data_IF_353600663120
#
_entry.id   IF_353600663120
#
_cell.length_a   1.000
_cell.length_b   1.000
_cell.length_c   1.000
_cell.angle_alpha   90.00
_cell.angle_beta   90.00
_cell.angle_gamma   90.00
#
_symmetry.space_group_name_H-M   'P 1'
#
loop_
_entity.id
_entity.type
_entity.pdbx_description
1 polymer ?
#
# COMPACT_ATOMS: atom_id res chain seq x y z
N UNK A 1 30.18 -12.95 2.62
CA UNK A 1 29.83 -14.34 2.86
C UNK A 1 28.16 -14.53 2.82
N UNK A 2 27.45 -14.62 1.27
CA UNK A 2 25.25 -14.71 1.52
C UNK A 2 25.50 -16.54 1.12
N UNK A 3 25.05 -16.85 1.95
CA UNK A 3 24.40 -18.55 2.06
C UNK A 3 23.20 -18.01 0.87
N UNK A 4 23.00 -19.44 -0.12
CA UNK A 4 22.38 -19.20 -1.08
C UNK A 4 20.46 -19.01 -0.62
N UNK A 5 20.44 -18.92 0.77
CA UNK A 5 18.76 -18.07 1.07
C UNK A 5 18.79 -16.78 1.66
N UNK A 6 19.91 -16.71 2.01
CA UNK A 6 19.77 -15.07 1.99
C UNK A 6 19.51 -14.07 1.07
N UNK A 7 19.42 -14.47 0.08
CA UNK A 7 19.11 -12.96 -1.12
C UNK A 7 17.80 -12.62 -0.98
N UNK A 8 17.25 -14.16 -1.17
CA UNK A 8 15.66 -15.33 -1.19
C UNK A 8 15.00 -13.77 -0.10
N UNK A 9 15.44 -14.16 1.17
CA UNK A 9 14.55 -13.87 2.53
C UNK A 9 14.84 -12.16 2.39
N UNK A 10 15.96 -11.83 2.03
CA UNK A 10 15.69 -10.34 2.31
C UNK A 10 15.19 -9.77 0.67
N UNK A 11 14.62 -10.30 -0.27
CA UNK A 11 13.68 -10.21 -1.01
C UNK A 11 11.88 -10.23 -0.31
N UNK A 12 11.72 -11.24 0.58
CA UNK A 12 10.61 -11.10 1.14
C UNK A 12 10.84 -10.03 1.96
N UNK A 13 11.30 -10.13 2.89
CA UNK A 13 11.50 -8.96 3.58
C UNK A 13 11.11 -7.53 3.29
N UNK A 14 12.05 -7.05 2.10
CA UNK A 14 11.81 -5.74 1.79
C UNK A 14 9.96 -5.62 1.10
N UNK A 15 9.91 -7.15 0.37
CA UNK A 15 8.39 -7.39 -0.29
C UNK A 15 7.23 -6.63 0.94
N UNK A 16 7.11 -7.82 2.38
CA UNK A 16 6.84 -7.32 3.09
C UNK A 16 6.97 -5.78 3.80
N UNK A 17 8.02 -5.25 3.76
CA UNK A 17 7.89 -3.74 4.88
C UNK A 17 6.90 -2.46 3.37
N UNK A 18 7.79 -3.33 2.36
CA UNK A 18 6.88 -1.62 1.07
C UNK A 18 5.50 -2.42 0.99
N UNK A 19 5.20 -3.30 0.93
CA UNK A 19 3.73 -3.99 0.91
C UNK A 19 2.98 -3.12 1.64
N UNK A 20 3.17 -3.35 3.35
CA UNK A 20 2.76 -2.47 4.79
C UNK A 20 2.76 -1.10 4.51
N UNK A 21 3.83 -0.52 4.22
CA UNK A 21 3.98 0.68 3.98
C UNK A 21 3.30 1.65 2.77
N UNK A 22 2.86 0.83 1.96
CA UNK A 22 1.61 0.78 0.32
C UNK A 22 0.31 0.91 1.28
N UNK A 23 0.08 0.22 2.13
CA UNK A 23 -1.66 -0.44 2.64
C UNK A 23 -1.60 0.69 4.00
N UNK A 24 -0.50 1.29 5.14
CA UNK A 24 -0.56 2.16 5.82
C UNK A 24 -0.82 3.74 5.24
N UNK A 25 0.13 3.88 4.19
CA UNK A 25 -0.03 5.28 3.47
C UNK A 25 -1.42 5.49 2.61
N UNK A 26 -1.76 4.47 2.20
CA UNK A 26 -3.37 4.28 1.42
C UNK A 26 -4.09 4.73 2.80
N UNK A 27 -4.23 4.13 3.72
CA UNK A 27 -5.49 3.79 5.03
C UNK A 27 -5.22 5.64 5.52
N UNK A 28 -3.85 6.24 5.88
CA UNK A 28 -4.17 7.08 6.01
C UNK A 28 -4.23 8.50 5.24
N UNK A 29 -4.09 8.51 3.92
CA UNK A 29 -4.30 9.35 2.89
C UNK A 29 -5.70 9.34 2.82
N UNK A 30 -6.16 8.00 2.43
CA UNK A 30 -7.48 8.29 2.56
C UNK A 30 -8.29 8.99 3.78
N UNK A 31 -8.48 8.32 4.68
CA UNK A 31 -8.65 9.17 5.68
C UNK A 31 -8.44 10.75 6.28
N UNK A 32 -7.43 11.12 5.52
CA UNK A 32 -6.97 12.61 5.83
C UNK A 32 -8.12 13.62 4.10
N UNK A 33 -8.14 12.72 3.04
CA UNK A 33 -8.83 13.01 1.93
C UNK A 33 -10.68 13.04 2.33
N UNK A 34 -10.59 11.71 3.00
CA UNK A 34 -11.76 12.68 3.62
C UNK A 34 -12.34 13.23 4.64
N UNK A 35 -10.89 14.00 4.98
CA UNK A 35 -10.94 15.30 6.34
C UNK A 35 -10.61 16.43 5.66
N UNK A 36 -10.70 16.61 4.31
CA UNK A 36 -10.05 17.50 3.21
C UNK A 36 -8.11 18.16 3.77
N UNK A 37 -7.72 16.89 4.45
CA UNK A 37 -6.28 17.06 5.00
C UNK A 37 -5.54 16.61 4.24
N UNK A 38 -5.56 15.93 3.02
CA UNK A 38 -4.28 14.98 2.43
C UNK A 38 -3.40 15.77 1.91
N UNK A 39 -3.59 17.29 1.34
CA UNK A 39 -2.60 18.08 1.03
C UNK A 39 -1.40 18.49 2.32
N UNK A 40 -1.96 18.77 3.18
CA UNK A 40 -1.32 19.21 4.81
C UNK A 40 -0.65 17.96 5.26
N UNK A 41 -1.62 16.53 5.06
CA UNK A 41 -0.48 15.17 5.52
C UNK A 41 0.30 15.49 4.73
N UNK A 42 0.37 15.38 3.33
CA UNK A 42 1.44 15.14 2.55
C UNK A 42 2.58 16.23 2.78
N UNK A 43 2.57 17.58 2.72
CA UNK A 43 3.18 18.35 3.42
C UNK A 43 4.09 17.59 4.25
N UNK A 44 3.16 17.69 5.57
CA UNK A 44 3.77 17.64 6.78
C UNK A 44 4.66 16.48 6.75
N UNK A 45 4.58 15.30 6.04
CA UNK A 45 5.20 13.73 5.75
C UNK A 45 6.59 13.80 4.97
N UNK A 46 6.45 15.10 4.06
CA UNK A 46 7.83 15.27 3.33
C UNK A 46 8.80 16.41 4.22
N UNK A 47 8.63 16.89 4.99
CA UNK A 47 9.39 17.70 5.74
C UNK A 47 9.99 16.73 6.79
N UNK A 48 9.40 15.51 7.39
CA UNK A 48 10.22 14.50 8.08
C UNK A 48 10.54 13.54 7.02
N UNK A 49 9.93 12.88 6.09
CA UNK A 49 10.42 11.72 5.48
C UNK A 49 11.68 11.96 4.15
N UNK A 50 11.66 13.54 4.29
CA UNK A 50 12.41 14.02 3.48
C UNK A 50 12.22 14.13 1.76
N UNK A 51 13.10 15.14 0.98
CA UNK A 51 12.67 15.62 -0.40
C UNK A 51 12.32 14.56 -1.19
N UNK A 52 10.67 15.09 -2.15
CA UNK A 52 10.05 14.25 -3.13
C UNK A 52 9.42 13.33 -2.58
N UNK A 53 9.28 13.16 -0.87
CA UNK A 53 8.06 11.66 -0.53
C UNK A 53 6.85 12.05 -0.91
N UNK A 54 6.34 13.43 -1.16
CA UNK A 54 5.07 13.57 -1.79
C UNK A 54 4.67 12.89 -3.34
N UNK A 55 5.69 12.80 -3.94
CA UNK A 55 5.31 12.15 -5.69
C UNK A 55 5.33 10.94 -4.81
N UNK A 56 6.64 10.11 -4.44
CA UNK A 56 6.58 8.74 -4.05
C UNK A 56 5.61 8.29 -3.44
N UNK A 57 4.87 8.96 -2.56
CA UNK A 57 3.71 8.66 -1.84
C UNK A 57 2.33 8.96 -2.78
N UNK A 58 2.37 9.20 -3.56
CA UNK A 58 1.19 9.44 -4.97
C UNK A 58 0.95 8.43 -5.68
N UNK A 59 2.35 8.34 -6.35
CA UNK A 59 2.75 7.24 -7.27
C UNK A 59 2.88 5.13 -6.79
N UNK A 60 3.60 5.71 -5.31
CA UNK A 60 2.60 4.16 -4.30
C UNK A 60 1.59 4.00 -4.14
N UNK A 61 0.72 5.21 -4.07
CA UNK A 61 -1.33 4.73 -3.66
C UNK A 61 -1.62 4.64 -5.30
N UNK A 62 -0.93 4.90 -6.51
CA UNK A 62 -1.57 4.99 -7.92
C UNK A 62 -1.01 3.41 -7.83
N UNK A 63 0.38 2.95 -8.12
CA UNK A 63 0.47 2.08 -8.50
C UNK A 63 -0.53 0.64 -7.40
N UNK A 64 -0.89 1.10 -6.13
CA UNK A 64 -1.41 0.03 -5.45
C UNK A 64 -2.66 0.15 -5.95
N UNK A 65 -3.28 1.26 -6.37
CA UNK A 65 -4.66 0.92 -7.12
C UNK A 65 -4.91 -0.18 -8.33
N UNK A 66 -4.06 0.60 -9.25
CA UNK A 66 -3.33 -0.89 -10.30
C UNK A 66 -3.41 -1.75 -10.42
N UNK A 67 -2.30 -1.84 -8.66
CA UNK A 67 -1.84 -3.81 -8.72
C UNK A 67 -2.27 -4.33 -7.88
N UNK A 68 -3.36 -3.82 -7.27
CA UNK A 68 -4.04 -4.19 -6.22
C UNK A 68 -4.03 -5.92 -6.02
N UNK A 69 -5.12 -6.41 -6.84
CA UNK A 69 -5.07 -8.14 -7.48
C UNK A 69 -3.97 -8.67 -7.12
N UNK A 70 -2.60 -8.67 -7.93
CA UNK A 70 -1.76 -9.31 -7.99
C UNK A 70 -0.94 -9.15 -6.69
N UNK A 71 -0.73 -7.48 -5.67
CA UNK A 71 0.01 -7.75 -4.90
C UNK A 71 -1.16 -7.93 -3.76
N UNK A 72 -2.15 -7.98 -3.69
CA UNK A 72 -2.78 -9.22 -2.98
C UNK A 72 -2.42 -10.78 -2.73
N UNK A 73 -2.55 -11.28 -3.96
CA UNK A 73 -2.06 -12.63 -4.30
C UNK A 73 -0.61 -12.81 -3.61
N UNK A 74 0.40 -11.59 -3.54
CA UNK A 74 1.52 -12.24 -3.55
C UNK A 74 1.81 -11.82 -1.95
N UNK A 75 0.78 -11.21 -0.91
CA UNK A 75 0.91 -11.56 0.38
C UNK A 75 0.90 -12.36 1.17
N UNK A 76 -0.36 -13.46 0.17
CA UNK A 76 -0.24 -15.56 0.74
C UNK A 76 1.17 -15.38 0.84
N UNK A 77 2.05 -15.00 0.12
CA UNK A 77 3.88 -15.54 0.10
C UNK A 77 4.12 -14.86 1.21
N UNK A 78 3.81 -13.70 1.56
CA UNK A 78 4.54 -12.64 2.34
C UNK A 78 4.17 -13.34 3.64
N UNK A 79 3.10 -13.59 3.62
CA UNK A 79 2.25 -14.63 5.19
C UNK A 79 3.13 -15.51 5.49
N UNK A 80 3.01 -16.38 4.59
CA UNK A 80 3.45 -17.52 4.33
C UNK A 80 5.20 -17.64 5.27
N UNK A 81 5.93 -16.51 4.31
CA UNK A 81 7.34 -16.71 4.54
C UNK A 81 7.08 -15.85 6.27
N UNK A 82 6.92 -15.04 6.79
CA UNK A 82 7.00 -14.56 7.95
C UNK A 82 6.79 -15.43 8.93
N UNK A 83 5.32 -16.27 8.98
CA UNK A 83 5.07 -17.00 9.85
C UNK A 83 5.80 -18.19 9.99
N UNK A 84 7.14 -18.29 9.32
CA UNK A 84 8.10 -19.54 9.64
C UNK A 84 9.16 -18.53 10.32
N UNK A 85 8.97 -17.29 11.22
CA UNK A 85 9.96 -16.55 11.78
C UNK A 85 9.27 -16.02 12.94
N UNK A 86 7.99 -15.39 12.56
CA UNK A 86 7.75 -14.62 13.38
C UNK A 86 5.86 -14.94 13.72
N UNK A 87 4.82 -14.47 14.19
CA UNK A 87 3.60 -14.22 13.90
C UNK A 87 2.98 -12.69 13.03
N UNK A 88 2.67 -12.83 12.44
CA UNK A 88 2.42 -12.15 11.38
C UNK A 88 1.33 -11.24 11.22
N UNK A 89 1.49 -10.12 12.27
CA UNK A 89 0.08 -8.96 12.30
C UNK A 89 0.11 -8.32 11.46
N UNK A 90 1.48 -7.25 11.15
CA UNK A 90 0.84 -6.51 9.49
C UNK A 90 0.33 -7.10 8.40
N UNK A 91 1.18 -8.10 7.88
CA UNK A 91 1.19 -8.86 6.51
C UNK A 91 -0.37 -8.94 6.53
N UNK A 92 -1.19 -9.21 7.77
CA UNK A 92 -2.18 -10.04 7.64
C UNK A 92 -3.44 -8.62 7.79
N UNK A 93 -3.39 -7.47 8.07
CA UNK A 93 -3.73 -6.15 8.06
C UNK A 93 -3.51 -5.62 7.11
N UNK A 94 -2.27 -6.08 6.31
CA UNK A 94 -2.30 -5.93 4.97
C UNK A 94 -2.82 -6.28 3.81
N UNK A 95 -2.61 -7.52 3.93
CA UNK A 95 -3.62 -8.31 2.82
C UNK A 95 -5.28 -7.90 3.27
N UNK A 96 -5.93 -7.80 4.12
CA UNK A 96 -7.00 -7.34 4.58
C UNK A 96 -7.02 -6.18 3.73
N UNK A 97 -6.07 -4.81 3.91
CA UNK A 97 -6.22 -3.83 3.06
C UNK A 97 -6.67 -3.73 1.54
N UNK A 98 -5.92 -4.28 1.16
CA UNK A 98 -5.13 -4.80 -0.43
C UNK A 98 -7.23 -5.78 -0.98
N UNK A 99 -7.69 -6.29 -0.14
CA UNK A 99 -8.44 -6.74 -0.42
C UNK A 99 -9.68 -5.66 -0.58
N UNK A 100 -9.73 -4.95 0.56
CA UNK A 100 -10.85 -3.43 0.65
C UNK A 100 -10.64 -3.21 -0.67
N UNK A 101 -9.37 -2.75 -0.97
CA UNK A 101 -9.41 -1.50 -2.23
C UNK A 101 -9.72 -2.37 -3.11
N UNK A 102 -9.21 -3.63 -3.35
CA UNK A 102 -9.78 -4.31 -4.46
C UNK A 102 -11.25 -4.46 -4.70
N UNK A 103 -12.05 -4.22 -3.74
CA UNK A 103 -13.81 -5.07 -3.89
C UNK A 103 -14.16 -3.24 -4.06
N UNK A 104 -13.66 -1.96 -3.28
CA UNK A 104 -13.41 -0.81 -3.86
C UNK A 104 -13.91 -0.06 -5.55
N UNK A 105 -12.31 -0.49 -5.69
CA UNK A 105 -12.42 -0.76 -7.03
C UNK A 105 -13.21 -1.48 -8.23
N UNK A 106 -13.90 -2.33 -8.22
CA UNK A 106 -14.32 -3.54 -8.93
C UNK A 106 -15.35 -2.95 -10.09
N UNK A 107 -15.63 -1.63 -10.41
CA UNK A 107 -16.50 -1.02 -11.39
C UNK A 107 -15.40 0.28 -11.75
N UNK A 108 -14.25 0.40 -11.30
CA UNK A 108 -13.52 1.49 -11.75
C UNK A 108 -12.36 0.92 -12.98
N UNK A 109 -12.66 1.65 -13.93
CA UNK A 109 -11.98 1.19 -15.63
C UNK A 109 -10.58 1.99 -15.36
N UNK A 110 -9.45 1.26 -15.62
CA UNK A 110 -8.34 1.44 -16.15
C UNK A 110 -7.34 2.55 -16.18
N UNK A 111 -8.31 3.50 -15.85
CA UNK A 111 -7.51 5.00 -15.70
C UNK A 111 -7.89 5.60 -14.86
N UNK A 112 -7.04 6.55 -14.21
CA UNK A 112 -6.94 7.08 -13.02
C UNK A 112 -5.57 8.34 -13.60
N UNK A 113 -6.22 9.02 -13.45
CA UNK A 113 -4.89 10.45 -13.77
C UNK A 113 -3.81 11.21 -12.39
N UNK A 114 -5.01 10.83 -11.15
CA UNK A 114 -4.72 11.09 -9.73
C UNK A 114 -5.52 10.25 -8.83
N UNK A 115 -4.86 10.36 -7.67
CA UNK A 115 -5.40 9.97 -6.57
C UNK A 115 -6.67 10.42 -6.05
N UNK A 116 -7.23 11.26 -6.08
CA UNK A 116 -8.53 12.43 -5.56
C UNK A 116 -9.33 11.19 -6.41
N UNK A 117 -9.13 10.86 -7.70
CA UNK A 117 -10.68 10.74 -8.91
C UNK A 117 -10.40 8.78 -8.02
N UNK A 118 -9.37 7.79 -7.66
CA UNK A 118 -9.50 6.88 -7.03
C UNK A 118 -9.97 7.11 -5.85
N UNK A 119 -9.90 7.86 -4.78
CA UNK A 119 -10.78 8.18 -3.20
C UNK A 119 -12.07 8.39 -3.81
N UNK A 120 -12.55 9.53 -4.64
CA UNK A 120 -13.74 9.75 -4.84
C UNK A 120 -14.75 8.80 -5.03
N UNK A 121 -13.81 7.68 -5.93
CA UNK A 121 -14.88 6.54 -6.65
C UNK A 121 -15.09 5.75 -5.49
N UNK A 122 -13.93 5.26 -4.44
CA UNK A 122 -13.80 4.39 -3.13
C UNK A 122 -14.90 5.08 -2.05
N UNK A 123 -15.13 6.35 -2.10
CA UNK A 123 -15.70 6.96 -1.45
C UNK A 123 -17.72 7.47 -1.63
N UNK A 124 -18.00 7.07 -3.16
CA UNK A 124 -18.87 6.49 -3.66
C UNK A 124 -19.48 4.89 -3.40
N UNK A 125 -18.79 4.06 -3.10
CA UNK A 125 -18.75 2.75 -3.21
C UNK A 125 -19.23 2.31 -1.53
N UNK A 126 -19.39 3.46 -0.88
CA UNK A 126 -19.31 3.60 1.23
C UNK A 126 -20.74 3.48 1.34
#
# INVERSE_FOLDING_TARGET
SGRVGDASALKMLRSSYTKGVSALLWETLLAAYNMGLDEDLLEILEETEGEGFRERAISRVMSLAFHSKRRYEEMKDVESFLSENITPIMSKCTSKTFKEIIMGLDDLGRSFEDYSMIFDHIKRSL
#
